data_IF_782424703324
#
_entry.id   IF_782424703324
#
_cell.length_a   1.000
_cell.length_b   1.000
_cell.length_c   1.000
_cell.angle_alpha   90.00
_cell.angle_beta   90.00
_cell.angle_gamma   90.00
#
_symmetry.space_group_name_H-M   'P 1'
#
loop_
_entity.id
_entity.type
_entity.pdbx_description
1 polymer ?
#
# COMPACT_ATOMS: atom_id res chain seq x y z
N UNK A 1 -10.88 16.13 5.39
CA UNK A 1 -10.97 14.41 4.52
C UNK A 1 -9.56 14.36 3.41
N UNK A 2 -9.23 13.67 2.97
CA UNK A 2 -8.08 13.86 2.25
C UNK A 2 -6.59 14.48 2.52
N UNK A 3 -6.27 14.88 3.94
CA UNK A 3 -5.44 15.33 4.21
C UNK A 3 -4.80 14.52 5.32
N UNK A 4 -3.39 14.52 5.59
CA UNK A 4 -2.60 13.91 6.14
C UNK A 4 -1.86 14.92 6.95
N UNK A 5 -2.07 15.54 8.13
CA UNK A 5 -2.10 16.67 9.18
C UNK A 5 -1.45 16.21 10.82
N UNK A 6 -1.04 16.48 11.41
CA UNK A 6 -0.61 15.90 12.94
C UNK A 6 -1.70 16.50 13.78
N UNK A 7 -3.03 16.96 13.61
CA UNK A 7 -4.32 17.00 13.81
C UNK A 7 -5.27 15.51 14.16
N UNK A 8 -4.93 15.38 12.42
CA UNK A 8 -5.56 13.91 12.40
C UNK A 8 -4.59 12.94 12.62
N UNK A 9 -3.54 12.40 12.69
CA UNK A 9 -2.34 11.85 12.54
C UNK A 9 -1.77 12.64 14.25
N UNK A 10 -1.73 12.66 15.19
CA UNK A 10 -1.02 12.76 16.31
C UNK A 10 0.53 13.12 16.38
N UNK A 11 0.92 11.08 16.51
CA UNK A 11 1.89 10.78 16.10
C UNK A 11 2.76 11.20 15.03
N UNK A 12 2.00 11.72 13.74
CA UNK A 12 2.91 11.69 12.27
C UNK A 12 4.45 12.96 13.05
N UNK A 13 5.72 12.75 12.54
CA UNK A 13 6.68 13.10 12.46
C UNK A 13 6.59 14.24 10.90
N UNK A 14 5.96 15.21 11.44
CA UNK A 14 6.02 15.77 9.47
C UNK A 14 6.80 17.70 9.81
N UNK A 15 7.68 17.95 9.62
CA UNK A 15 8.19 19.27 9.48
C UNK A 15 7.24 20.32 10.38
N UNK A 16 6.44 20.82 9.98
CA UNK A 16 4.82 21.27 10.32
C UNK A 16 3.66 21.09 10.78
N UNK A 17 2.89 21.45 11.32
CA UNK A 17 1.34 21.33 11.03
C UNK A 17 0.55 21.39 10.27
N UNK A 18 0.84 22.08 9.00
CA UNK A 18 0.64 22.04 7.78
C UNK A 18 0.94 20.45 7.13
N UNK A 19 1.60 19.54 7.52
CA UNK A 19 2.41 18.45 6.97
C UNK A 19 3.44 18.42 6.34
N UNK A 20 4.06 17.96 5.62
CA UNK A 20 5.25 17.51 4.85
C UNK A 20 4.81 16.89 3.13
N UNK A 21 6.80 17.18 2.74
CA UNK A 21 6.24 15.99 1.41
C UNK A 21 6.08 14.62 1.76
N UNK A 22 5.03 14.00 1.46
CA UNK A 22 5.40 12.69 1.04
C UNK A 22 5.92 12.02 0.24
N UNK A 23 6.76 10.99 0.61
CA UNK A 23 7.76 10.62 -0.71
C UNK A 23 7.01 9.50 -0.99
N UNK A 24 6.38 8.91 -2.06
CA UNK A 24 6.08 8.11 -2.86
C UNK A 24 6.76 7.95 -4.37
N UNK A 25 6.33 6.40 -4.71
CA UNK A 25 6.61 6.50 -5.99
C UNK A 25 5.57 6.16 -6.82
N UNK A 26 5.48 7.30 -8.07
CA UNK A 26 4.43 7.17 -9.14
C UNK A 26 5.01 6.32 -10.32
N UNK A 27 3.38 5.64 -10.61
CA UNK A 27 3.71 4.35 -11.57
C UNK A 27 4.10 3.22 -11.28
N UNK A 28 4.38 2.74 -9.87
CA UNK A 28 5.33 1.65 -9.12
C UNK A 28 4.12 1.20 -8.46
N UNK A 29 3.84 0.03 -8.44
CA UNK A 29 2.85 -0.83 -7.13
C UNK A 29 4.11 -1.40 -6.66
N UNK A 30 4.02 -0.59 -5.48
CA UNK A 30 5.07 -0.96 -4.42
C UNK A 30 4.12 -2.05 -3.30
N UNK A 31 4.15 -3.33 -3.41
CA UNK A 31 3.15 -4.77 -3.23
C UNK A 31 4.55 -4.90 -1.92
N UNK A 32 3.37 -5.66 -0.81
CA UNK A 32 4.14 -6.13 0.14
C UNK A 32 4.20 -7.88 0.01
N UNK A 33 4.41 -8.21 1.44
CA UNK A 33 5.68 -9.24 1.31
C UNK A 33 4.45 -10.26 1.98
N UNK A 34 3.59 -10.30 3.05
CA UNK A 34 2.99 -11.13 3.89
C UNK A 34 1.08 -10.84 3.55
N UNK A 35 0.77 -9.51 3.67
CA UNK A 35 -0.98 -9.80 3.58
C UNK A 35 -0.99 -8.39 2.62
N UNK A 36 -2.65 -8.63 2.59
CA UNK A 36 -3.20 -7.58 1.68
C UNK A 36 -4.26 -7.36 1.69
N UNK A 37 -5.12 -5.87 1.88
CA UNK A 37 -6.69 -5.48 2.00
C UNK A 37 -6.57 -4.84 1.09
N UNK A 38 -7.99 -4.64 0.90
CA UNK A 38 -8.55 -4.01 -0.29
C UNK A 38 -9.31 -3.11 -0.07
N UNK A 39 -9.35 -1.56 -0.62
CA UNK A 39 -10.37 -0.74 -0.13
C UNK A 39 -11.13 0.00 -1.43
N UNK A 40 -12.13 -0.22 -1.80
CA UNK A 40 -12.78 -0.04 -2.87
C UNK A 40 -13.00 1.62 -2.76
N UNK A 41 -12.93 2.01 -4.17
CA UNK A 41 -13.49 3.70 -4.81
C UNK A 41 -15.26 3.77 -4.19
N UNK A 42 -15.86 2.65 -3.99
CA UNK A 42 -17.51 2.17 -3.94
C UNK A 42 -17.81 2.15 -2.23
N UNK A 43 -16.22 2.14 -1.38
CA UNK A 43 -16.33 2.38 -0.29
C UNK A 43 -15.92 3.74 0.51
N UNK A 44 -15.86 4.75 -0.58
CA UNK A 44 -15.20 6.21 -0.12
C UNK A 44 -14.09 6.22 -0.34
N UNK A 45 -13.00 5.45 -0.33
CA UNK A 45 -11.65 5.22 -0.75
C UNK A 45 -11.64 6.34 -2.36
N UNK A 46 -11.42 7.34 -2.45
CA UNK A 46 -11.42 7.90 -3.74
C UNK A 46 -9.86 9.04 -4.06
N UNK A 47 -9.20 8.92 -2.81
CA UNK A 47 -7.49 9.41 -3.32
C UNK A 47 -6.24 8.60 -3.27
N UNK A 48 -5.31 9.24 -3.44
CA UNK A 48 -3.75 8.27 -2.55
C UNK A 48 -3.69 8.88 -1.00
N UNK A 49 -4.61 10.24 -0.98
CA UNK A 49 -4.28 10.40 0.69
C UNK A 49 -5.13 9.38 1.22
N UNK A 50 -6.41 9.08 0.77
CA UNK A 50 -7.42 8.17 1.68
C UNK A 50 -6.57 6.58 2.02
N UNK A 51 -5.69 6.11 0.94
CA UNK A 51 -5.13 5.01 1.20
C UNK A 51 -3.89 5.05 1.90
N UNK A 52 -2.74 6.22 1.92
CA UNK A 52 -2.11 6.61 2.74
C UNK A 52 -2.71 6.74 4.35
N UNK A 53 -3.63 7.09 4.56
CA UNK A 53 -4.59 7.81 5.86
C UNK A 53 -4.61 6.35 6.29
N UNK A 54 -5.71 5.44 5.91
CA UNK A 54 -5.96 4.34 6.40
C UNK A 54 -4.70 3.17 6.57
N UNK A 55 -3.41 3.37 6.04
CA UNK A 55 -2.06 2.65 6.30
C UNK A 55 -1.65 3.11 7.71
N UNK A 56 -2.23 4.77 7.88
CA UNK A 56 -1.17 5.29 8.79
C UNK A 56 -2.44 5.16 10.16
N UNK A 57 -3.63 4.79 10.14
CA UNK A 57 -4.87 4.29 10.82
C UNK A 57 -4.18 2.89 11.57
N UNK A 58 -3.39 1.88 10.38
CA UNK A 58 -3.50 0.80 10.67
C UNK A 58 -1.86 0.82 10.97
N UNK A 59 -1.20 0.92 11.90
CA UNK A 59 0.37 1.14 12.12
C UNK A 59 1.42 -0.12 12.06
N UNK A 60 0.10 -0.75 12.61
CA UNK A 60 0.61 -2.08 13.20
C UNK A 60 0.64 -3.45 12.31
N UNK A 61 0.01 -3.12 11.22
CA UNK A 61 -0.34 -4.20 9.92
C UNK A 61 -0.15 -3.34 8.49
N UNK A 62 -0.01 -2.41 8.56
CA UNK A 62 0.44 -1.20 7.43
C UNK A 62 1.51 -0.92 7.31
N UNK A 63 2.78 -1.00 6.32
CA UNK A 63 3.80 -0.51 6.11
C UNK A 63 3.85 -0.32 4.61
N UNK A 64 3.08 -0.48 3.99
CA UNK A 64 3.14 -0.02 2.20
C UNK A 64 1.52 -0.21 1.68
N UNK A 65 1.50 1.11 1.07
CA UNK A 65 0.04 1.84 0.58
C UNK A 65 0.13 1.73 -1.11
N UNK A 66 -0.75 1.32 -1.57
CA UNK A 66 -1.09 1.75 -3.22
C UNK A 66 -2.17 1.63 -3.31
N UNK A 67 -2.43 2.93 -4.27
CA UNK A 67 -3.26 3.54 -4.95
C UNK A 67 -3.31 3.39 -6.97
N UNK A 68 -4.14 2.15 -7.10
CA UNK A 68 -4.28 2.03 -8.37
C UNK A 68 -5.34 1.25 -8.91
N UNK A 69 -5.55 1.51 -10.14
CA UNK A 69 -6.79 0.41 -10.71
C UNK A 69 -6.47 -1.08 -10.56
N UNK A 70 -7.99 -1.94 -9.97
CA UNK A 70 -8.02 -2.89 -9.89
C UNK A 70 -9.15 -3.86 -10.71
N UNK A 71 -9.27 -2.98 -11.75
CA UNK A 71 -10.07 -3.84 -12.88
C UNK A 71 -11.56 -4.65 -11.84
N UNK A 72 -11.85 -4.59 -10.62
CA UNK A 72 -12.78 -5.01 -10.14
C UNK A 72 -14.46 -4.35 -10.77
N UNK A 73 -15.24 -5.64 -11.65
CA UNK A 73 -16.53 -5.33 -12.12
C UNK A 73 -17.11 -4.18 -11.38
N UNK A 74 -17.42 -4.78 -10.00
CA UNK A 74 -18.16 -4.05 -8.64
C UNK A 74 -17.50 -2.73 -8.57
N UNK A 75 -16.13 -2.13 -8.92
CA UNK A 75 -16.08 -1.20 -8.25
C UNK A 75 -16.09 -0.03 -9.57
N UNK A 76 -16.47 -0.63 -10.43
CA UNK A 76 -16.59 0.25 -12.08
C UNK A 76 -15.39 0.52 -12.54
N UNK A 77 -14.03 -0.26 -12.53
CA UNK A 77 -13.26 -0.02 -12.92
C UNK A 77 -12.43 1.15 -12.36
N UNK A 78 -12.57 1.42 -11.24
CA UNK A 78 -11.88 2.55 -10.61
C UNK A 78 -10.43 2.52 -9.86
N UNK A 79 -9.75 3.35 -9.56
CA UNK A 79 -8.75 3.13 -8.68
C UNK A 79 -9.45 3.38 -7.37
N UNK A 80 -8.38 1.72 -6.58
CA UNK A 80 -8.96 1.37 -5.20
C UNK A 80 -7.42 1.50 -4.43
N UNK A 81 -7.92 1.46 -3.43
CA UNK A 81 -6.37 1.45 -2.10
C UNK A 81 -6.20 -0.01 -1.84
N UNK A 82 -4.72 -0.95 -2.11
CA UNK A 82 -4.17 -1.95 -1.47
C UNK A 82 -3.04 -1.80 -0.77
N UNK A 83 -3.57 -1.91 0.94
CA UNK A 83 -2.11 -1.84 1.88
C UNK A 83 -1.58 -3.36 2.49
N UNK A 84 -0.63 -2.77 2.65
CA UNK A 84 0.50 -4.38 2.86
C UNK A 84 1.06 -3.85 4.11
N UNK A 85 1.77 -5.50 4.83
CA UNK A 85 2.81 -5.40 5.54
C UNK A 85 4.02 -5.93 4.95
N UNK A 86 4.64 -5.11 5.19
CA UNK A 86 6.31 -4.97 4.87
C UNK A 86 6.93 -4.65 3.50
N UNK A 87 8.08 -4.15 3.33
CA UNK A 87 8.25 -4.21 1.89
C UNK A 87 8.71 -5.51 1.13
N UNK A 88 8.48 -5.58 -0.69
CA UNK A 88 8.97 -7.03 -1.04
C UNK A 88 11.32 -7.17 -0.63
N UNK A 89 10.97 -8.52 -0.65
CA UNK A 89 12.53 -9.06 -0.27
C UNK A 89 12.99 -8.98 -1.76
N UNK A 90 14.49 -9.26 -1.51
CA UNK A 90 15.73 -9.32 -2.42
C UNK A 90 15.05 -10.89 -3.34
N UNK A 91 15.40 -10.89 -4.73
CA UNK A 91 14.97 -11.74 -5.43
C UNK A 91 15.63 -13.25 -5.18
N UNK A 92 16.44 -13.50 -4.10
CA UNK A 92 16.80 -14.57 -3.80
C UNK A 92 16.60 -14.98 -1.88
N UNK A 93 15.37 -14.18 -1.94
CA UNK A 93 14.79 -14.50 -0.88
C UNK A 93 13.58 -14.99 -0.86
N UNK A 94 14.13 -16.68 -0.44
CA UNK A 94 12.21 -17.52 -0.44
C UNK A 94 11.61 -17.37 1.12
N UNK A 95 10.40 -17.00 1.22
CA UNK A 95 10.09 -17.28 2.41
C UNK A 95 9.37 -18.11 2.76
N UNK A 96 9.53 -19.32 3.81
CA UNK A 96 8.67 -20.36 4.53
C UNK A 96 7.52 -20.05 4.99
N UNK A 97 6.24 -19.63 4.97
CA UNK A 97 5.31 -19.58 5.67
C UNK A 97 5.04 -20.80 6.63
N UNK A 98 4.85 -21.05 7.49
CA UNK A 98 4.24 -21.84 8.44
C UNK A 98 2.42 -21.22 9.08
N UNK A 99 2.12 -21.87 7.61
CA UNK A 99 0.34 -21.37 7.46
C UNK A 99 -0.18 -22.34 8.48
N UNK A 100 0.04 -23.55 9.22
CA UNK A 100 -0.37 -24.39 9.98
C UNK A 100 -0.35 -23.81 11.61
N UNK A 101 0.30 -22.76 11.74
CA UNK A 101 0.81 -22.29 12.80
C UNK A 101 0.66 -21.13 12.84
N UNK A 102 0.27 -19.72 12.16
CA UNK A 102 0.21 -18.40 11.75
C UNK A 102 -1.24 -18.22 12.35
N UNK A 103 -1.45 -17.41 12.47
CA UNK A 103 -2.49 -16.75 12.74
C UNK A 103 -2.75 -14.93 12.06
N UNK A 104 -3.78 -14.38 11.55
CA UNK A 104 -3.98 -13.20 10.96
C UNK A 104 -3.82 -13.14 9.38
N UNK A 105 -3.20 -13.60 9.03
CA UNK A 105 -2.71 -13.19 7.57
C UNK A 105 -3.15 -13.99 6.23
N UNK A 106 -3.47 -13.63 5.20
CA UNK A 106 -4.06 -13.75 4.35
C UNK A 106 -2.78 -14.05 3.03
N UNK A 107 -3.15 -15.56 2.39
CA UNK A 107 -1.92 -15.57 1.04
C UNK A 107 -2.10 -14.52 0.17
N UNK A 108 -0.87 -14.03 -0.38
CA UNK A 108 -0.94 -13.46 -1.51
C UNK A 108 -1.61 -14.15 -2.92
N UNK A 109 -2.26 -12.94 -3.51
CA UNK A 109 -2.58 -13.76 -5.04
C UNK A 109 -1.16 -14.00 -5.72
N UNK A 110 -1.01 -15.42 -6.55
CA UNK A 110 0.18 -15.77 -7.07
C UNK A 110 0.87 -14.56 -8.26
N UNK A 111 -0.16 -13.70 -8.81
CA UNK A 111 0.27 -12.35 -9.38
C UNK A 111 0.99 -11.31 -8.62
N UNK A 112 0.69 -11.53 -6.98
CA UNK A 112 1.22 -10.46 -6.46
C UNK A 112 2.42 -10.63 -5.19
N UNK A 113 2.76 -12.02 -6.02
CA UNK A 113 3.65 -12.52 -5.51
C UNK A 113 5.20 -12.37 -5.09
N UNK A 114 5.74 -11.87 -3.98
CA UNK A 114 6.82 -10.74 -4.35
C UNK A 114 8.48 -11.44 -3.91
N UNK A 115 8.35 -12.93 -4.37
CA UNK A 115 8.78 -14.19 -4.22
C UNK A 115 9.42 -13.90 -5.58
N UNK A 116 8.58 -13.37 -6.55
CA UNK A 116 8.99 -13.16 -8.29
C UNK A 116 10.19 -12.07 -8.38
N UNK A 117 10.65 -11.44 -7.00
CA UNK A 117 12.07 -10.80 -7.15
C UNK A 117 12.50 -10.13 -8.65
N UNK A 118 11.42 -9.50 -9.31
CA UNK A 118 11.90 -8.34 -10.38
C UNK A 118 12.32 -6.80 -10.48
N UNK A 119 12.42 -5.94 -11.11
CA UNK A 119 12.10 -4.76 -10.78
C UNK A 119 10.78 -4.74 -10.65
N UNK A 120 10.84 -3.44 -9.92
CA UNK A 120 9.70 -3.21 -8.87
C UNK A 120 7.99 -2.84 -10.08
N UNK A 121 6.85 -3.39 -9.76
CA UNK A 121 5.94 -3.60 -10.95
C UNK A 121 5.24 -2.42 -11.23
N UNK A 122 4.88 -2.04 -12.20
CA UNK A 122 4.59 -0.96 -12.70
C UNK A 122 2.93 -0.77 -12.24
N UNK A 123 2.00 -0.15 -11.69
CA UNK A 123 0.77 0.08 -12.09
C UNK A 123 0.25 0.24 -13.54
N UNK A 124 -0.91 -0.57 -13.76
CA UNK A 124 -1.56 0.11 -15.20
C UNK A 124 -3.15 0.36 -15.39
N UNK A 125 -3.68 0.52 -16.15
CA UNK A 125 -4.43 1.04 -16.79
C UNK A 125 -5.54 -0.25 -17.76
N UNK A 126 -4.82 -1.39 -17.81
CA UNK A 126 -6.00 -2.52 -18.30
C UNK A 126 -5.31 -3.59 -17.60
N UNK A 127 -6.30 -4.91 -17.84
CA UNK A 127 -5.98 -5.52 -17.31
C UNK A 127 -5.30 -7.12 -17.86
N UNK A 128 -4.95 -6.65 -19.00
CA UNK A 128 -3.32 -7.11 -20.07
C UNK A 128 -2.50 -6.51 -19.06
N UNK A 129 -2.06 -5.49 -18.27
CA UNK A 129 -0.87 -5.12 -17.87
C UNK A 129 -0.21 -4.60 -19.13
N UNK A 130 -0.50 -3.63 -20.00
CA UNK A 130 0.14 -3.14 -21.35
C UNK A 130 -0.04 -1.55 -21.15
N UNK A 131 -0.44 -1.12 -20.34
CA UNK A 131 -1.14 0.00 -20.72
C UNK A 131 -0.53 0.79 -19.07
N UNK A 132 0.73 0.95 -18.93
CA UNK A 132 1.36 1.54 -17.69
C UNK A 132 0.39 2.86 -16.97
N UNK A 133 -0.22 2.71 -15.81
CA UNK A 133 -0.78 4.33 -15.07
C UNK A 133 0.42 5.08 -14.53
N UNK A 134 0.45 5.79 -15.12
CA UNK A 134 1.43 7.76 -14.45
C UNK A 134 0.93 8.08 -13.77
N UNK A 135 -0.58 7.66 -13.11
CA UNK A 135 -1.24 8.30 -12.13
C UNK A 135 -1.11 7.70 -10.69
N UNK A 136 -0.83 6.05 -10.99
CA UNK A 136 -0.89 5.00 -9.77
C UNK A 136 0.21 5.76 -9.36
N UNK A 137 0.11 5.16 -7.54
CA UNK A 137 1.09 5.66 -6.75
C UNK A 137 1.46 4.70 -5.45
N UNK A 138 2.11 4.50 -4.89
CA UNK A 138 2.51 3.94 -3.99
C UNK A 138 3.38 4.03 -3.04
N UNK A 139 3.54 4.13 -1.27
CA UNK A 139 3.72 4.92 -0.29
C UNK A 139 4.51 3.89 0.69
N UNK A 140 5.29 4.08 1.35
CA UNK A 140 6.23 3.25 2.38
C UNK A 140 5.16 4.39 3.64
N UNK A 141 4.64 3.16 5.02
CA UNK A 141 4.54 4.10 5.92
C UNK A 141 5.42 3.40 7.21
N UNK A 142 5.88 3.67 8.36
CA UNK A 142 6.63 3.48 9.13
C UNK A 142 6.25 3.85 10.39
N UNK A 143 6.35 3.21 11.54
CA UNK A 143 6.36 3.04 13.19
C UNK A 143 7.35 3.11 13.89
N UNK A 144 8.33 3.69 14.17
CA UNK A 144 9.54 3.43 15.25
C UNK A 144 9.02 2.72 16.50
N UNK A 145 9.83 2.77 17.27
CA UNK A 145 9.62 1.67 18.70
C UNK A 145 9.27 2.60 19.64
N UNK A 146 8.79 3.67 19.12
CA UNK A 146 8.90 5.37 20.67
C UNK A 146 7.37 5.68 19.62
N UNK A 147 6.69 4.83 19.08
CA UNK A 147 5.44 5.04 18.39
C UNK A 147 5.07 5.94 17.78
N UNK A 148 6.33 6.59 16.43
CA UNK A 148 6.08 8.10 16.18
C UNK A 148 6.22 7.39 14.59
N UNK A 149 5.15 7.97 13.93
CA UNK A 149 4.36 7.91 12.46
C UNK A 149 5.23 8.59 11.64
N UNK A 150 6.06 8.39 10.12
CA UNK A 150 6.29 8.58 8.70
C UNK A 150 5.78 7.75 7.88
N UNK A 151 5.64 8.69 6.93
CA UNK A 151 4.78 8.95 5.74
C UNK A 151 5.37 9.47 4.40
#
# INVERSE_FOLDING_TARGET
QGKITKERFPNLQAPSDDGGCVRYYRGIDMTGVVTERHFFFKDGFKSACDCAAVCLENPTTCTNWVWKHTFMPEDGGKRSCTIYSSPNLPTDVTLAYNTTLSKGFALLQPGNNPQAGAPAPLTFMDAANTIPDQFGVSGFVVQDQNQRQFC
#
